data_IF_557023937150
#
_entry.id   IF_557023937150
#
_cell.length_a   1.000
_cell.length_b   1.000
_cell.length_c   1.000
_cell.angle_alpha   90.00
_cell.angle_beta   90.00
_cell.angle_gamma   90.00
#
_symmetry.space_group_name_H-M   'P 1'
#
loop_
_entity.id
_entity.type
_entity.pdbx_description
1 polymer ?
#
# COMPACT_ATOMS: atom_id res chain seq x y z
N UNK A 1 15.91 14.49 -8.87
CA UNK A 1 14.98 15.13 -8.20
C UNK A 1 15.60 14.73 -6.33
N UNK A 2 15.59 15.76 -6.09
CA UNK A 2 15.79 15.36 -3.95
C UNK A 2 14.29 15.43 -3.74
N UNK A 3 14.47 13.52 -3.48
CA UNK A 3 12.84 13.11 -2.70
C UNK A 3 12.31 13.70 -1.43
N UNK A 4 11.29 14.24 -1.30
CA UNK A 4 10.97 14.76 0.17
C UNK A 4 10.72 13.47 1.32
N UNK A 5 11.06 13.46 2.66
CA UNK A 5 10.53 12.89 3.42
C UNK A 5 9.80 12.38 4.02
N UNK A 6 9.04 13.48 3.60
CA UNK A 6 7.24 13.64 4.18
C UNK A 6 6.47 14.68 3.23
N UNK A 7 5.48 13.92 3.15
CA UNK A 7 4.91 15.21 2.52
C UNK A 7 3.66 15.69 3.17
N UNK A 8 3.71 16.99 3.02
CA UNK A 8 2.51 18.02 3.48
C UNK A 8 1.56 18.20 1.89
N UNK A 9 0.80 18.60 1.90
CA UNK A 9 -0.17 18.56 0.72
C UNK A 9 -1.37 19.70 1.44
N UNK A 10 -1.73 20.89 0.70
CA UNK A 10 -3.01 21.53 1.05
C UNK A 10 -3.74 21.72 -0.14
N UNK A 11 -5.10 21.76 0.02
CA UNK A 11 -6.09 22.17 -1.31
C UNK A 11 -7.24 22.57 -0.92
N UNK A 12 -7.76 23.91 -1.17
CA UNK A 12 -9.20 24.40 -0.97
C UNK A 12 -9.76 23.56 -1.85
N UNK A 13 -11.47 23.57 -1.28
CA UNK A 13 -12.23 22.05 -1.84
C UNK A 13 -12.07 21.06 -1.38
N UNK A 14 -11.18 20.22 -0.86
CA UNK A 14 -10.69 19.32 -0.14
C UNK A 14 -11.77 18.97 0.69
N UNK A 15 -12.43 17.72 1.04
CA UNK A 15 -13.48 17.31 2.45
C UNK A 15 -12.58 16.43 3.14
N UNK A 16 -12.88 17.19 4.45
CA UNK A 16 -12.09 17.03 5.60
C UNK A 16 -12.40 15.50 6.19
N UNK A 17 -13.10 15.11 5.91
CA UNK A 17 -13.58 13.65 6.04
C UNK A 17 -13.05 12.29 4.86
N UNK A 18 -12.72 12.60 3.77
CA UNK A 18 -12.11 12.19 2.75
C UNK A 18 -10.84 12.33 2.96
N UNK A 19 -9.97 13.17 3.48
CA UNK A 19 -8.27 13.58 3.22
C UNK A 19 -7.51 12.63 3.72
N UNK A 20 -8.21 11.84 5.23
CA UNK A 20 -7.59 10.88 6.02
C UNK A 20 -7.55 9.74 5.10
N UNK A 21 -7.85 9.05 4.05
CA UNK A 21 -7.97 7.99 3.44
C UNK A 21 -7.28 8.36 2.40
N UNK A 22 -7.25 9.33 1.44
CA UNK A 22 -6.53 9.94 0.64
C UNK A 22 -5.24 10.05 1.61
N UNK A 23 -4.90 10.21 2.30
CA UNK A 23 -3.19 10.28 3.13
C UNK A 23 -2.97 8.94 3.26
N UNK A 24 -3.57 7.95 3.35
CA UNK A 24 -3.56 6.52 3.98
C UNK A 24 -2.54 5.77 2.22
N UNK A 25 -3.78 5.84 1.21
CA UNK A 25 -3.24 6.22 0.25
C UNK A 25 -2.08 6.33 -0.61
N UNK A 26 -1.60 7.63 -0.03
CA UNK A 26 -0.06 8.00 -0.42
C UNK A 26 0.79 7.42 0.47
N UNK A 27 0.45 7.35 1.53
CA UNK A 27 1.45 6.76 2.58
C UNK A 27 1.60 5.02 1.56
N UNK A 28 1.00 4.45 1.28
CA UNK A 28 1.11 3.08 0.69
C UNK A 28 2.45 3.12 -0.30
N UNK A 29 1.56 4.47 -1.09
CA UNK A 29 2.32 4.27 -2.80
C UNK A 29 3.56 4.90 -2.68
N UNK A 30 3.96 5.60 -1.44
CA UNK A 30 5.59 6.02 -1.22
C UNK A 30 6.46 6.06 -0.29
N UNK A 31 5.53 5.12 0.43
CA UNK A 31 5.96 5.08 1.75
C UNK A 31 6.74 5.86 2.49
N UNK A 32 5.86 6.72 2.81
CA UNK A 32 6.17 7.90 2.87
C UNK A 32 5.17 8.73 4.03
N UNK A 33 5.63 9.19 5.13
CA UNK A 33 4.81 9.80 6.08
C UNK A 33 3.82 11.31 5.76
N UNK A 34 2.92 11.25 5.22
CA UNK A 34 2.03 12.13 4.43
C UNK A 34 1.04 12.89 5.81
N UNK A 35 0.84 14.20 5.19
CA UNK A 35 -0.35 15.08 6.04
C UNK A 35 -0.93 15.70 4.95
N UNK A 36 -2.02 15.67 4.63
CA UNK A 36 -3.32 16.38 3.82
C UNK A 36 -3.55 17.63 4.73
N UNK A 37 -4.25 18.40 4.20
CA UNK A 37 -4.90 19.60 4.85
C UNK A 37 -5.88 20.41 3.76
N UNK A 38 -7.08 20.45 4.13
CA UNK A 38 -8.31 20.84 3.44
C UNK A 38 -8.63 22.11 4.46
N UNK A 39 -8.12 22.97 3.02
CA UNK A 39 -8.73 24.17 3.67
C UNK A 39 -9.76 24.90 3.46
N UNK A 40 -10.12 25.56 4.25
CA UNK A 40 -11.54 26.02 4.36
C UNK A 40 -12.20 27.42 3.75
N UNK A 41 -11.27 27.93 2.76
CA UNK A 41 -11.37 29.58 2.55
C UNK A 41 -11.45 30.61 3.02
N UNK A 42 -11.62 30.37 4.58
CA UNK A 42 -11.47 31.49 5.99
C UNK A 42 -10.37 31.53 6.57
N UNK A 43 -9.34 31.16 5.83
CA UNK A 43 -7.40 31.39 6.52
C UNK A 43 -7.94 29.79 7.18
N UNK A 44 -8.69 29.01 7.36
CA UNK A 44 -8.30 27.77 8.29
C UNK A 44 -7.98 26.11 7.57
N UNK A 45 -7.49 25.83 7.74
CA UNK A 45 -7.44 24.22 7.75
C UNK A 45 -7.33 22.90 8.81
N UNK A 46 -8.08 22.15 7.75
CA UNK A 46 -8.16 20.95 8.83
C UNK A 46 -7.76 19.92 8.07
N UNK A 47 -6.37 19.17 8.89
CA UNK A 47 -5.57 18.12 8.53
C UNK A 47 -5.51 16.68 8.80
N UNK A 48 -5.56 15.95 8.29
CA UNK A 48 -5.54 14.58 8.34
C UNK A 48 -3.76 13.81 7.98
N UNK A 49 -3.53 13.22 9.15
CA UNK A 49 -2.06 12.83 9.00
C UNK A 49 -1.91 11.27 9.34
N UNK A 50 -0.74 10.72 8.02
CA UNK A 50 -0.56 9.11 8.39
C UNK A 50 0.53 9.02 8.01
N UNK A 51 1.46 7.92 8.87
CA UNK A 51 2.63 7.56 9.16
C UNK A 51 2.98 6.06 8.17
N UNK A 52 4.07 5.98 8.62
CA UNK A 52 5.34 4.91 8.22
C UNK A 52 5.52 4.38 9.74
N UNK A 53 5.87 3.09 9.56
CA UNK A 53 6.24 2.29 11.31
C UNK A 53 7.47 2.71 11.67
N UNK A 54 8.38 3.39 10.86
CA UNK A 54 9.52 4.06 11.03
C UNK A 54 9.36 5.85 11.83
N UNK A 55 8.60 6.49 11.31
CA UNK A 55 8.24 7.82 11.83
C UNK A 55 7.00 7.74 12.45
N UNK A 56 7.40 8.17 13.89
CA UNK A 56 6.15 8.89 14.84
C UNK A 56 6.22 10.48 14.52
N UNK A 57 4.50 10.42 14.07
CA UNK A 57 4.04 11.86 13.41
C UNK A 57 3.65 12.62 14.32
N UNK A 58 2.90 11.96 15.73
CA UNK A 58 2.72 12.33 16.77
C UNK A 58 4.25 13.32 17.45
N UNK A 59 5.28 12.69 17.42
CA UNK A 59 6.04 13.10 17.57
C UNK A 59 6.44 14.18 17.03
N UNK A 60 6.99 14.25 15.75
CA UNK A 60 7.19 14.74 14.49
C UNK A 60 6.07 16.23 14.55
N UNK A 61 4.63 16.20 15.32
CA UNK A 61 3.79 17.43 15.08
C UNK A 61 4.04 18.00 16.40
N UNK A 62 4.21 17.46 17.71
CA UNK A 62 4.61 17.88 18.66
C UNK A 62 6.54 18.78 18.47
N UNK A 63 7.09 18.78 17.49
CA UNK A 63 8.22 19.37 17.28
C UNK A 63 7.95 20.45 16.65
N UNK A 64 7.03 20.75 15.91
CA UNK A 64 6.25 21.46 15.07
C UNK A 64 4.99 22.24 15.46
N UNK A 65 4.53 22.31 16.99
CA UNK A 65 3.61 22.65 17.24
C UNK A 65 3.50 24.54 17.46
N UNK A 66 4.50 24.86 17.12
CA UNK A 66 4.58 26.34 16.69
C UNK A 66 3.70 26.55 15.39
N UNK A 67 3.51 25.98 14.20
CA UNK A 67 2.24 25.73 13.22
C UNK A 67 1.63 25.26 13.11
N UNK A 68 0.75 24.87 14.65
CA UNK A 68 -0.15 24.36 14.60
C UNK A 68 -1.31 25.07 15.64
N UNK A 69 -2.55 25.32 15.39
CA UNK A 69 -3.46 25.57 16.13
C UNK A 69 -3.95 24.38 16.94
N UNK A 70 -3.96 23.32 16.94
CA UNK A 70 -4.50 22.44 17.42
C UNK A 70 -4.14 21.13 16.48
N UNK A 71 -3.61 19.96 17.43
CA UNK A 71 -3.07 18.63 16.94
C UNK A 71 -3.18 17.83 18.09
N UNK A 72 -3.76 16.29 17.39
CA UNK A 72 -3.50 15.19 18.51
C UNK A 72 -3.45 14.00 17.40
N UNK A 73 -3.73 12.71 18.37
CA UNK A 73 -3.89 11.45 17.67
C UNK A 73 -2.31 10.49 17.87
N UNK A 74 -1.67 9.52 17.25
CA UNK A 74 -0.93 8.53 17.96
C UNK A 74 -0.24 8.90 16.67
N UNK A 75 1.23 7.42 16.90
CA UNK A 75 2.79 7.49 16.05
C UNK A 75 2.04 7.33 14.55
N UNK A 76 1.22 6.80 14.55
CA UNK A 76 0.24 6.07 12.85
C UNK A 76 -0.40 6.95 12.12
N UNK A 77 -1.40 7.76 13.08
CA UNK A 77 -2.01 8.91 12.22
C UNK A 77 -2.81 9.74 13.19
N UNK A 78 -2.65 11.30 12.77
CA UNK A 78 -3.06 12.51 13.48
C UNK A 78 -4.23 13.22 13.16
N UNK A 79 -5.18 14.03 13.78
CA UNK A 79 -5.48 15.23 13.19
C UNK A 79 -4.54 16.47 13.78
N UNK A 80 -5.09 17.24 12.38
CA UNK A 80 -4.53 18.55 12.90
C UNK A 80 -5.59 19.70 12.68
N UNK A 81 -5.01 21.05 13.38
CA UNK A 81 -5.99 22.37 12.31
C UNK A 81 -4.86 23.30 12.72
N UNK A 82 -4.67 24.21 11.66
CA UNK A 82 -3.78 25.26 11.39
C UNK A 82 -4.33 26.47 10.61
N UNK A 83 -3.38 27.43 10.79
CA UNK A 83 -3.79 28.75 9.88
C UNK A 83 -3.18 28.43 8.73
N UNK A 84 -4.22 28.92 7.35
CA UNK A 84 -3.78 28.87 6.17
C UNK A 84 -2.36 29.32 5.39
N UNK A 85 -1.73 30.44 6.14
CA UNK A 85 -0.47 30.49 6.07
C UNK A 85 0.78 29.93 6.75
N UNK A 86 0.04 28.88 7.53
CA UNK A 86 1.25 27.83 8.25
C UNK A 86 1.29 26.62 7.60
N UNK A 87 0.37 26.48 6.50
CA UNK A 87 1.05 25.71 5.74
C UNK A 87 2.40 25.35 5.41
N UNK A 88 2.67 25.99 4.40
CA UNK A 88 4.38 26.16 4.22
C UNK A 88 5.34 26.25 5.15
N UNK A 89 5.21 27.00 6.11
CA UNK A 89 6.15 27.09 7.84
C UNK A 89 6.16 25.48 8.26
N UNK A 90 4.81 24.69 8.29
CA UNK A 90 4.46 23.53 8.66
C UNK A 90 5.23 22.47 7.47
N UNK A 91 5.35 22.57 6.84
CA UNK A 91 5.55 21.56 5.24
C UNK A 91 7.32 21.56 5.71
N UNK A 92 8.10 22.60 5.97
CA UNK A 92 9.49 22.66 5.92
C UNK A 92 10.21 22.16 7.43
N UNK A 93 9.23 22.45 8.59
CA UNK A 93 9.44 22.06 9.59
C UNK A 93 9.80 20.55 9.80
N UNK A 94 8.60 20.22 9.78
CA UNK A 94 8.17 18.77 9.26
C UNK A 94 8.82 17.96 8.84
N UNK A 95 8.85 18.13 7.20
CA UNK A 95 10.06 17.28 6.41
C UNK A 95 11.51 17.86 7.37
N UNK A 96 12.00 18.44 7.29
CA UNK A 96 13.23 18.52 8.12
C UNK A 96 13.24 18.12 9.42
N UNK A 97 12.52 17.89 10.28
CA UNK A 97 12.16 17.02 11.37
C UNK A 97 12.33 15.06 10.63
N UNK A 98 11.55 14.81 10.02
CA UNK A 98 10.95 13.74 9.46
C UNK A 98 12.71 13.34 8.59
N UNK A 99 13.10 14.13 8.06
CA UNK A 99 14.79 13.99 7.35
C UNK A 99 16.13 13.65 8.12
N UNK A 100 15.81 14.01 9.45
CA UNK A 100 16.78 13.75 10.84
C UNK A 100 16.48 12.57 11.68
N UNK A 101 15.46 12.03 11.37
CA UNK A 101 14.48 10.82 12.25
C UNK A 101 14.54 9.72 10.82
N UNK A 102 14.44 9.77 9.70
CA UNK A 102 14.28 8.98 8.56
C UNK A 102 15.57 8.22 7.57
N UNK A 103 15.99 6.98 7.54
CA UNK A 103 17.02 7.12 6.73
C UNK A 103 16.18 6.82 5.41
N UNK A 104 17.04 6.48 3.99
CA UNK A 104 16.74 6.31 2.58
C UNK A 104 15.92 5.01 2.61
N UNK A 105 16.15 3.66 3.36
CA UNK A 105 16.48 2.98 3.77
C UNK A 105 14.46 2.29 3.83
N UNK A 106 14.33 3.40 5.19
CA UNK A 106 13.08 3.27 5.88
C UNK A 106 12.33 3.60 4.73
N UNK A 107 12.20 4.51 3.52
CA UNK A 107 11.36 4.81 3.01
C UNK A 107 11.66 3.93 1.42
N UNK A 108 11.79 2.87 1.53
CA UNK A 108 11.24 2.32 0.65
C UNK A 108 10.62 0.90 1.33
N UNK A 109 10.02 0.50 -0.32
CA UNK A 109 8.97 -0.16 -0.11
C UNK A 109 9.41 -1.43 0.24
N UNK A 110 9.21 -2.63 1.65
CA UNK A 110 9.49 -3.52 1.98
C UNK A 110 8.37 -4.94 1.47
N UNK A 111 8.39 -5.38 1.10
CA UNK A 111 7.68 -7.26 1.19
C UNK A 111 7.80 -7.78 1.98
N UNK A 112 6.92 -8.38 2.70
CA UNK A 112 7.53 -9.61 3.80
C UNK A 112 7.22 -10.85 2.92
N UNK A 113 8.22 -11.77 2.19
CA UNK A 113 8.48 -13.42 1.86
C UNK A 113 8.10 -14.28 3.06
N UNK A 114 7.33 -15.28 2.71
CA UNK A 114 7.01 -16.50 3.54
C UNK A 114 8.22 -17.56 4.11
N UNK A 115 8.31 -17.81 2.59
CA UNK A 115 9.14 -18.91 1.51
C UNK A 115 9.74 -18.19 0.46
N UNK A 116 10.82 -18.49 -0.29
CA UNK A 116 11.22 -18.75 -1.50
C UNK A 116 10.99 -20.44 -1.86
N UNK A 117 10.47 -20.17 -3.30
CA UNK A 117 10.25 -21.84 -3.79
C UNK A 117 10.72 -21.52 -5.01
N UNK A 118 11.20 -22.78 -5.68
CA UNK A 118 11.46 -23.22 -6.94
C UNK A 118 9.94 -23.52 -7.55
N UNK A 119 10.62 -23.41 -8.86
CA UNK A 119 9.41 -23.59 -10.04
C UNK A 119 8.39 -24.79 -10.24
N UNK A 120 9.25 -26.08 -9.37
CA UNK A 120 8.91 -27.48 -9.61
C UNK A 120 7.97 -27.41 -8.11
N UNK A 121 7.75 -26.13 -7.42
CA UNK A 121 6.70 -26.42 -6.04
C UNK A 121 5.31 -25.57 -6.76
N UNK A 122 5.32 -24.73 -7.73
CA UNK A 122 4.44 -24.21 -8.37
C UNK A 122 3.40 -25.25 -9.25
N UNK A 123 2.05 -25.55 -8.29
CA UNK A 123 0.95 -26.34 -8.97
C UNK A 123 -0.27 -26.34 -8.46
N UNK A 124 -1.48 -26.86 -8.23
CA UNK A 124 -2.48 -27.12 -7.80
C UNK A 124 -2.12 -27.83 -6.12
N UNK A 125 -1.00 -29.04 -6.03
CA UNK A 125 -0.85 -29.71 -4.75
C UNK A 125 -0.51 -28.32 -3.45
N UNK A 126 0.71 -27.50 -4.04
CA UNK A 126 1.06 -26.11 -3.64
C UNK A 126 -0.45 -25.26 -3.20
N UNK A 127 -1.56 -24.88 -4.20
CA UNK A 127 -2.29 -24.23 -3.63
C UNK A 127 -3.60 -25.03 -2.95
N UNK A 128 -3.65 -26.64 -2.56
CA UNK A 128 -4.34 -27.09 -1.91
C UNK A 128 -3.83 -26.86 -0.32
N UNK A 129 -2.71 -26.69 -0.31
CA UNK A 129 -1.51 -26.96 0.73
C UNK A 129 -1.67 -25.37 1.35
N UNK A 130 -1.85 -24.33 0.35
CA UNK A 130 -2.06 -22.97 1.20
C UNK A 130 -3.48 -22.82 1.29
N UNK A 131 -4.38 -23.39 0.78
CA UNK A 131 -5.98 -23.18 0.91
C UNK A 131 -6.55 -23.35 2.38
N UNK A 132 -5.62 -24.77 2.98
CA UNK A 132 -5.85 -25.16 4.41
C UNK A 132 -5.43 -24.59 5.16
N UNK A 133 -4.75 -23.49 5.16
CA UNK A 133 -4.20 -22.59 5.82
C UNK A 133 -5.17 -21.53 6.34
N UNK A 134 -6.47 -21.50 5.61
CA UNK A 134 -7.74 -20.90 6.26
C UNK A 134 -8.22 -20.85 7.50
N UNK A 135 -8.59 -20.06 7.75
CA UNK A 135 -9.17 -18.48 7.79
C UNK A 135 -7.95 -17.23 7.55
N UNK A 136 -7.46 -16.82 6.32
CA UNK A 136 -7.36 -15.80 6.24
C UNK A 136 -8.01 -14.25 7.17
N UNK A 137 -7.13 -13.79 7.93
CA UNK A 137 -6.94 -12.47 8.55
C UNK A 137 -6.21 -11.66 9.09
N UNK A 138 -6.83 -11.21 10.29
CA UNK A 138 -5.75 -10.21 11.45
C UNK A 138 -5.64 -11.38 12.34
N UNK A 139 -4.10 -11.65 12.25
CA UNK A 139 -3.14 -12.84 12.82
C UNK A 139 -2.99 -13.98 12.06
N UNK A 140 -3.98 -13.74 11.28
CA UNK A 140 -3.36 -15.39 10.11
C UNK A 140 -3.35 -14.35 8.41
N UNK A 141 -2.37 -13.53 8.27
CA UNK A 141 -2.46 -12.78 6.58
C UNK A 141 -2.12 -13.77 5.66
N UNK A 142 -2.22 -13.85 4.60
CA UNK A 142 -2.04 -14.63 3.26
C UNK A 142 0.03 -14.67 3.09
N UNK A 143 -0.52 -15.94 2.59
CA UNK A 143 0.76 -16.77 2.59
C UNK A 143 1.68 -15.64 0.88
N UNK A 144 2.46 -15.30 1.37
CA UNK A 144 3.70 -14.61 0.30
C UNK A 144 4.69 -15.15 -0.16
N UNK A 145 4.53 -16.42 -1.45
CA UNK A 145 5.83 -16.80 -2.00
C UNK A 145 6.87 -16.26 -2.84
N UNK A 146 8.25 -16.33 -2.86
CA UNK A 146 8.90 -15.65 -3.51
C UNK A 146 9.40 -16.78 -5.00
N UNK A 147 9.27 -16.28 -6.11
CA UNK A 147 9.35 -17.30 -7.35
C UNK A 147 10.88 -16.57 -7.83
N UNK A 148 11.70 -16.63 -7.65
CA UNK A 148 13.12 -16.60 -8.43
C UNK A 148 13.51 -16.78 -9.54
N UNK A 149 13.24 -15.61 -10.26
CA UNK A 149 13.77 -15.85 -12.17
C UNK A 149 12.57 -16.34 -12.75
N UNK A 150 11.80 -16.20 -11.89
CA UNK A 150 10.25 -16.25 -13.06
C UNK A 150 10.15 -15.55 -14.19
N UNK A 151 9.96 -15.96 -15.56
CA UNK A 151 9.76 -15.33 -16.66
C UNK A 151 8.16 -15.63 -16.93
N UNK A 152 7.84 -14.13 -16.41
CA UNK A 152 6.03 -14.11 -17.50
C UNK A 152 6.20 -14.66 -19.20
N UNK A 153 5.18 -15.57 -19.25
CA UNK A 153 5.50 -16.08 -20.74
C UNK A 153 4.10 -15.52 -21.68
N UNK A 154 2.73 -15.11 -20.74
CA UNK A 154 1.53 -14.93 -21.19
C UNK A 154 0.99 -14.44 -20.30
N UNK A 155 0.16 -13.28 -20.46
CA UNK A 155 -0.99 -12.85 -19.63
C UNK A 155 -1.94 -12.64 -20.08
N UNK A 156 -3.50 -13.19 -19.53
CA UNK A 156 -4.51 -13.47 -20.15
C UNK A 156 -5.43 -12.32 -19.01
N UNK A 157 -5.61 -10.74 -19.25
CA UNK A 157 -6.55 -9.99 -18.55
C UNK A 157 -8.14 -10.28 -19.27
N UNK A 158 -8.91 -10.94 -18.41
CA UNK A 158 -10.10 -11.26 -18.63
C UNK A 158 -10.96 -10.39 -17.62
N UNK A 159 -12.41 -9.70 -17.87
CA UNK A 159 -13.51 -8.74 -16.85
C UNK A 159 -14.08 -9.78 -16.82
N UNK A 160 -14.86 -10.34 -15.49
CA UNK A 160 -15.65 -11.01 -15.10
C UNK A 160 -17.00 -10.10 -14.75
N UNK A 161 -17.68 -10.14 -15.60
CA UNK A 161 -18.95 -9.73 -15.37
C UNK A 161 -19.29 -8.08 -15.62
N UNK A 162 -20.17 -7.07 -15.20
CA UNK A 162 -20.71 -6.13 -15.15
C UNK A 162 -20.05 -5.17 -14.14
N UNK A 163 -19.31 -5.69 -13.01
CA UNK A 163 -18.62 -5.08 -11.67
C UNK A 163 -17.40 -5.64 -12.18
N UNK A 164 -16.74 -4.97 -12.10
CA UNK A 164 -14.44 -4.84 -12.20
C UNK A 164 -14.52 -5.23 -12.02
N UNK A 165 -14.24 -7.45 -12.01
CA UNK A 165 -13.65 -7.54 -11.28
C UNK A 165 -12.48 -8.45 -12.11
N UNK A 166 -11.51 -8.16 -12.58
CA UNK A 166 -10.00 -8.71 -13.30
C UNK A 166 -9.68 -9.20 -13.02
N UNK A 167 -9.50 -10.60 -13.60
CA UNK A 167 -8.62 -11.96 -13.61
C UNK A 167 -7.18 -11.79 -14.12
N UNK A 168 -6.76 -11.76 -13.70
CA UNK A 168 -5.39 -11.68 -14.54
C UNK A 168 -4.62 -13.45 -14.42
N UNK A 169 -4.23 -13.99 -15.64
CA UNK A 169 -4.27 -15.44 -15.96
C UNK A 169 -2.24 -15.18 -16.11
N UNK A 170 -1.30 -15.23 -15.19
CA UNK A 170 -0.19 -15.24 -15.44
C UNK A 170 0.51 -16.37 -16.26
N UNK A 171 0.85 -17.10 -16.81
CA UNK A 171 2.00 -18.29 -17.28
C UNK A 171 3.14 -17.73 -16.76
N UNK A 172 4.19 -18.27 -16.06
CA UNK A 172 5.69 -17.86 -15.67
C UNK A 172 6.29 -19.22 -16.20
N UNK A 173 7.51 -18.93 -16.59
CA UNK A 173 8.45 -20.46 -16.39
C UNK A 173 10.01 -19.86 -16.27
N UNK A 174 10.48 -20.67 -15.55
CA UNK A 174 11.84 -20.52 -14.86
C UNK A 174 12.81 -20.90 -15.88
N UNK A 175 13.92 -20.08 -16.02
CA UNK A 175 14.87 -20.51 -16.99
C UNK A 175 15.76 -21.57 -16.39
N UNK A 176 15.51 -22.44 -17.68
CA UNK A 176 16.91 -23.97 -17.16
C UNK A 176 15.75 -24.71 -17.16
N UNK A 177 14.23 -25.04 -16.99
CA UNK A 177 13.61 -26.08 -17.18
C UNK A 177 12.89 -26.39 -18.26
N UNK A 178 12.42 -27.32 -19.03
CA UNK A 178 11.87 -27.51 -20.33
C UNK A 178 10.17 -26.97 -20.04
N UNK A 179 10.03 -26.40 -20.42
CA UNK A 179 8.61 -26.15 -20.64
C UNK A 179 7.54 -26.93 -20.90
N UNK A 180 7.22 -26.95 -19.37
CA UNK A 180 5.83 -27.93 -18.95
C UNK A 180 5.20 -26.80 -19.36
N UNK A 181 4.26 -27.02 -19.84
CA UNK A 181 2.82 -25.87 -20.88
C UNK A 181 2.25 -26.39 -18.94
N UNK A 182 2.49 -25.22 -18.37
CA UNK A 182 1.60 -24.96 -17.18
C UNK A 182 0.40 -24.07 -17.17
N UNK A 183 -0.98 -24.31 -17.84
CA UNK A 183 -2.10 -23.99 -17.58
C UNK A 183 -2.48 -24.33 -17.02
N UNK A 184 -2.60 -23.97 -15.68
CA UNK A 184 -3.22 -24.45 -14.98
C UNK A 184 -3.81 -22.69 -13.74
N UNK A 185 -5.17 -22.86 -13.26
CA UNK A 185 -5.50 -21.69 -13.23
C UNK A 185 -4.86 -21.31 -11.20
N UNK A 186 -4.44 -20.42 -11.55
CA UNK A 186 -3.66 -19.92 -10.29
C UNK A 186 -4.78 -18.74 -9.93
N UNK A 187 -6.15 -19.51 -8.85
CA UNK A 187 -6.65 -18.10 -8.10
C UNK A 187 -6.35 -17.42 -7.21
N UNK A 188 -5.91 -15.78 -7.85
CA UNK A 188 -5.33 -14.88 -6.66
C UNK A 188 -6.93 -14.37 -5.87
N UNK A 189 -6.70 -14.35 -4.82
CA UNK A 189 -7.33 -13.62 -3.60
C UNK A 189 -7.85 -12.20 -3.89
N UNK A 190 -8.97 -11.65 -3.98
CA UNK A 190 -8.88 -9.86 -3.55
C UNK A 190 -8.99 -9.51 -1.92
N UNK A 191 -8.27 -8.72 -1.35
CA UNK A 191 -8.83 -8.47 -0.24
C UNK A 191 -10.15 -8.18 0.05
N UNK A 192 -10.86 -9.21 1.14
CA UNK A 192 -12.48 -9.14 1.15
C UNK A 192 -13.17 -9.84 0.53
N UNK A 193 -12.90 -10.78 -1.06
CA UNK A 193 -13.95 -11.38 -1.43
C UNK A 193 -13.96 -13.07 -1.26
N UNK A 194 -14.94 -13.59 -1.01
CA UNK A 194 -15.77 -14.80 -1.26
C UNK A 194 -15.04 -15.43 -2.46
N UNK A 195 -13.98 -16.73 -2.53
CA UNK A 195 -13.92 -17.43 -3.76
C UNK A 195 -14.94 -17.66 -4.22
N UNK A 196 -15.08 -17.87 -5.84
CA UNK A 196 -15.97 -18.79 -6.80
C UNK A 196 -15.29 -19.37 -7.62
N UNK A 197 -15.59 -20.55 -7.36
CA UNK A 197 -14.77 -21.85 -8.25
C UNK A 197 -16.47 -21.18 -9.72
N UNK A 198 -15.16 -20.85 -11.37
CA UNK A 198 -15.73 -21.00 -12.55
C UNK A 198 -15.10 -22.30 -13.00
N UNK A 199 -15.85 -22.64 -13.53
CA UNK A 199 -15.38 -24.45 -14.02
C UNK A 199 -14.48 -24.01 -14.94
N UNK A 200 -13.68 -25.36 -15.33
CA UNK A 200 -13.02 -25.17 -16.54
C UNK A 200 -13.70 -25.44 -17.91
N UNK A 201 -13.14 -24.57 -18.84
CA UNK A 201 -13.35 -24.83 -20.39
C UNK A 201 -12.22 -24.74 -21.14
N UNK A 202 -12.41 -26.25 -21.62
CA UNK A 202 -11.11 -26.74 -22.48
C UNK A 202 -11.05 -25.39 -23.50
N UNK A 203 -10.22 -25.36 -24.11
CA UNK A 203 -9.81 -24.62 -25.27
C UNK A 203 -8.79 -25.24 -25.83
N UNK A 204 -9.61 -25.71 -27.64
CA UNK A 204 -8.95 -25.95 -28.42
C UNK A 204 -7.86 -24.97 -29.41
#
# INVERSE_FOLDING_TARGET
RQETALHVLAGEGWHPGVIGVVASRLVERYQRPCVLVALDGNGYGRGSGRSIAAYDLHAGLTACSAHLERFGGHRMAAGLELRAESVEPLRLALERHARSMLRPEDMVPVERVDAVIGGDAVGLALAEELDALRPFGMGNPGVNLLLPAARQLASIFRRLGADTRSVILSAFGVAGQSAGSFLEEIDFFTPGGTATRAGAAAFG
#
